data_IF_215508107061
#
_entry.id   IF_215508107061
#
_cell.length_a   1.000
_cell.length_b   1.000
_cell.length_c   1.000
_cell.angle_alpha   90.00
_cell.angle_beta   90.00
_cell.angle_gamma   90.00
#
_symmetry.space_group_name_H-M   'P 1'
#
loop_
_entity.id
_entity.type
_entity.pdbx_description
1 polymer ?
#
# COMPACT_ATOMS: atom_id res chain seq x y z
N UNK A 1 -17.62 5.93 8.60
CA UNK A 1 -16.94 4.51 8.94
C UNK A 1 -15.64 4.57 9.44
N UNK A 2 -15.13 3.69 10.36
CA UNK A 2 -13.65 3.52 10.55
C UNK A 2 -12.68 2.48 9.46
N UNK A 3 -11.96 3.29 9.30
CA UNK A 3 -10.97 2.16 7.67
C UNK A 3 -9.74 2.09 8.49
N UNK A 4 -9.15 0.52 8.10
CA UNK A 4 -7.85 0.10 8.63
C UNK A 4 -7.42 0.13 7.47
N UNK A 5 -6.02 1.14 7.07
CA UNK A 5 -5.60 1.36 5.54
C UNK A 5 -3.96 0.71 5.85
N UNK A 6 -4.01 0.01 5.10
CA UNK A 6 -2.53 -0.76 5.37
C UNK A 6 -1.58 -0.30 4.22
N UNK A 7 -0.57 0.30 4.04
CA UNK A 7 0.55 0.69 3.39
C UNK A 7 1.92 1.26 3.89
N UNK A 8 2.70 0.71 2.55
CA UNK A 8 4.18 0.52 2.95
C UNK A 8 4.82 1.89 2.91
N UNK A 9 4.14 2.84 2.23
CA UNK A 9 4.88 4.20 2.17
C UNK A 9 4.08 5.57 2.53
N UNK A 10 4.29 6.16 3.90
CA UNK A 10 2.99 7.08 3.73
C UNK A 10 4.16 8.53 4.90
N UNK A 11 3.54 9.57 4.49
CA UNK A 11 5.08 10.53 5.43
C UNK A 11 5.15 10.66 6.52
N UNK A 12 5.84 10.89 7.28
CA UNK A 12 7.06 11.96 5.98
C UNK A 12 8.21 11.23 4.77
N UNK A 13 7.87 9.75 4.71
CA UNK A 13 8.44 8.94 4.16
C UNK A 13 7.87 8.56 2.60
N UNK A 14 7.94 9.03 2.17
CA UNK A 14 7.37 8.86 0.62
C UNK A 14 8.81 8.11 -0.30
N UNK A 15 8.37 7.24 -0.95
CA UNK A 15 9.43 6.77 -2.42
C UNK A 15 8.42 6.88 -3.63
N UNK A 16 7.42 6.53 -3.52
CA UNK A 16 6.60 7.03 -5.11
C UNK A 16 5.05 7.06 -5.13
N UNK A 17 4.66 6.81 -6.31
CA UNK A 17 3.28 7.14 -6.50
C UNK A 17 2.58 6.35 -5.22
N UNK A 18 2.79 5.27 -4.78
CA UNK A 18 1.64 4.51 -3.76
C UNK A 18 1.79 5.54 -2.35
N UNK A 19 3.22 6.07 -1.66
CA UNK A 19 2.82 6.88 -0.90
C UNK A 19 2.30 8.29 -0.96
N UNK A 20 2.34 9.12 -2.39
CA UNK A 20 1.56 9.81 -2.90
C UNK A 20 -0.14 9.60 -2.83
N UNK A 21 -0.56 8.58 -3.21
CA UNK A 21 -1.76 7.77 -3.42
C UNK A 21 -2.07 8.23 -2.07
N UNK A 22 -1.80 7.44 -0.99
CA UNK A 22 -1.65 7.30 0.39
C UNK A 22 -2.25 8.31 1.36
N UNK A 23 -1.16 9.29 1.30
CA UNK A 23 -1.35 10.88 1.68
C UNK A 23 -2.69 11.38 1.16
N UNK A 24 -2.76 11.32 -0.10
CA UNK A 24 -3.91 12.24 -0.24
C UNK A 24 -5.59 11.48 -0.33
N UNK A 25 -5.34 10.04 -0.27
CA UNK A 25 -6.90 9.39 0.24
C UNK A 25 -7.12 9.37 1.16
N UNK A 26 -6.37 9.16 2.05
CA UNK A 26 -6.76 9.44 3.80
C UNK A 26 -7.28 10.38 4.16
N UNK A 27 -6.34 11.43 3.47
CA UNK A 27 -7.25 12.88 3.92
C UNK A 27 -8.16 13.28 3.42
N UNK A 28 -8.73 12.95 2.02
CA UNK A 28 -10.03 13.08 1.61
C UNK A 28 -11.11 12.23 2.35
N UNK A 29 -10.68 11.23 2.59
CA UNK A 29 -11.68 10.38 3.65
C UNK A 29 -11.96 10.69 5.11
N UNK A 30 -10.75 11.48 6.02
CA UNK A 30 -10.99 12.23 7.02
C UNK A 30 -11.84 13.34 6.61
N UNK A 31 -11.76 14.07 5.61
CA UNK A 31 -12.38 15.42 4.77
C UNK A 31 -14.03 15.26 4.81
N UNK A 32 -14.48 13.72 4.24
CA UNK A 32 -15.81 13.43 3.79
C UNK A 32 -16.27 12.91 5.66
N UNK A 33 -15.99 12.91 6.37
CA UNK A 33 -15.87 12.11 7.92
C UNK A 33 -15.85 10.71 8.35
N UNK A 34 -14.62 10.27 7.93
CA UNK A 34 -14.06 8.68 7.96
C UNK A 34 -13.44 8.72 9.01
N UNK A 35 -13.16 7.94 10.10
CA UNK A 35 -11.82 7.34 10.72
C UNK A 35 -11.16 6.80 10.08
N UNK A 36 -9.44 7.44 9.93
CA UNK A 36 -8.60 6.30 9.46
C UNK A 36 -7.34 6.27 10.17
N UNK A 37 -7.14 5.23 10.33
CA UNK A 37 -6.15 4.32 11.37
C UNK A 37 -5.56 3.32 10.17
N UNK A 38 -3.98 4.72 9.41
CA UNK A 38 -2.62 4.37 8.60
C UNK A 38 -1.70 3.11 9.53
N UNK A 39 -0.95 2.20 8.95
CA UNK A 39 -0.21 1.33 9.68
C UNK A 39 0.46 1.55 8.19
N UNK A 40 1.78 1.89 8.48
CA UNK A 40 2.95 2.19 7.65
C UNK A 40 4.30 1.36 7.84
N UNK A 41 4.98 1.59 7.52
CA UNK A 41 6.34 1.89 8.15
C UNK A 41 7.36 2.44 8.87
N UNK A 42 7.93 1.76 9.82
CA UNK A 42 8.82 2.78 10.58
C UNK A 42 10.35 2.89 9.89
N UNK A 43 11.19 3.97 9.42
CA UNK A 43 12.48 3.81 8.83
C UNK A 43 12.86 3.98 10.26
N UNK A 44 12.67 3.73 11.69
CA UNK A 44 13.96 3.92 12.84
C UNK A 44 13.88 4.90 13.30
N UNK A 45 13.31 6.27 12.88
CA UNK A 45 13.18 7.78 14.08
C UNK A 45 11.75 8.39 14.30
N UNK A 46 10.83 8.05 13.82
CA UNK A 46 9.13 8.44 13.23
C UNK A 46 8.66 7.42 14.77
N UNK A 47 7.77 8.76 14.84
CA UNK A 47 6.83 8.17 15.96
C UNK A 47 6.27 6.87 15.86
N UNK A 48 5.71 6.17 16.69
CA UNK A 48 5.16 4.51 16.71
C UNK A 48 3.50 4.57 16.60
N UNK A 49 2.95 6.27 17.04
CA UNK A 49 2.04 6.59 16.53
C UNK A 49 1.74 8.16 16.88
N UNK A 50 0.89 8.71 15.91
CA UNK A 50 0.60 10.37 15.73
C UNK A 50 -0.84 10.45 14.86
N UNK A 51 -1.08 11.58 15.08
CA UNK A 51 -2.09 12.03 14.62
C UNK A 51 -1.47 13.00 13.37
N UNK A 52 -1.74 12.82 12.04
CA UNK A 52 -1.79 13.49 11.11
C UNK A 52 -2.42 13.84 10.06
N UNK A 53 -3.10 15.42 9.90
CA UNK A 53 -4.46 15.93 9.21
C UNK A 53 -5.32 15.17 9.90
N UNK A 54 -5.46 14.94 10.89
CA UNK A 54 -6.80 14.06 11.00
C UNK A 54 -6.76 12.22 11.08
N UNK A 55 -5.58 11.92 10.22
CA UNK A 55 -5.05 10.29 9.73
C UNK A 55 -4.42 10.02 11.27
N UNK A 56 -4.75 8.80 11.86
CA UNK A 56 -3.95 8.26 12.93
C UNK A 56 -3.42 7.35 12.09
N UNK A 57 -1.69 7.93 12.61
CA UNK A 57 -0.95 7.00 11.87
C UNK A 57 0.14 5.92 12.88
N UNK A 58 0.27 4.78 12.38
CA UNK A 58 0.89 3.61 13.31
C UNK A 58 2.19 2.94 12.53
N UNK A 59 2.93 3.16 12.89
CA UNK A 59 4.73 2.71 12.64
C UNK A 59 5.49 1.91 13.64
N UNK A 60 5.23 0.56 13.44
CA UNK A 60 5.70 -0.51 14.50
C UNK A 60 7.53 -0.59 14.14
N UNK A 61 8.03 0.03 15.40
CA UNK A 61 9.48 -0.19 15.22
C UNK A 61 9.93 -2.27 14.70
N UNK A 62 10.64 -2.18 13.56
CA UNK A 62 10.89 -3.22 13.81
C UNK A 62 12.10 -3.53 13.93
N UNK A 63 12.25 -5.15 13.74
CA UNK A 63 13.93 -5.59 13.95
C UNK A 63 14.04 -6.06 13.24
N UNK A 64 15.86 -6.32 12.49
CA UNK A 64 16.53 -6.39 12.03
C UNK A 64 16.61 -8.20 11.78
N UNK A 65 15.70 -9.21 11.45
CA UNK A 65 16.14 -10.60 10.82
C UNK A 65 16.42 -11.22 10.44
N UNK A 66 17.02 -10.18 9.43
CA UNK A 66 17.25 -10.86 8.24
C UNK A 66 18.41 -12.00 8.41
N UNK A 67 19.04 -12.14 9.52
CA UNK A 67 20.13 -13.39 9.72
C UNK A 67 19.59 -14.49 10.17
N UNK A 68 18.14 -14.41 10.56
CA UNK A 68 17.24 -15.30 10.77
C UNK A 68 16.91 -16.34 9.69
N UNK A 69 16.11 -15.29 8.57
CA UNK A 69 15.30 -15.51 7.33
C UNK A 69 16.09 -16.74 6.50
N UNK A 70 17.23 -16.73 6.63
CA UNK A 70 18.06 -18.36 5.56
C UNK A 70 18.08 -19.28 6.26
N UNK A 71 17.41 -19.28 7.71
CA UNK A 71 16.93 -20.87 8.62
C UNK A 71 15.56 -21.24 7.75
N UNK A 72 14.95 -20.10 7.28
CA UNK A 72 13.23 -21.11 6.80
C UNK A 72 12.98 -20.37 5.44
N UNK A 73 13.79 -19.86 4.80
CA UNK A 73 13.58 -19.22 3.48
C UNK A 73 13.46 -20.18 1.77
N UNK A 74 12.99 -20.36 1.19
CA UNK A 74 13.08 -21.35 0.32
C UNK A 74 14.20 -20.64 -0.87
N UNK A 75 14.23 -21.56 -1.91
CA UNK A 75 15.52 -21.17 -2.58
C UNK A 75 14.78 -19.71 -3.60
N UNK A 76 13.95 -19.45 -3.73
CA UNK A 76 13.49 -18.26 -4.13
C UNK A 76 13.70 -16.90 -3.79
N UNK A 77 13.56 -16.99 -2.01
CA UNK A 77 13.85 -16.05 -1.50
C UNK A 77 15.81 -16.11 -1.59
N UNK A 78 16.20 -16.67 -1.16
CA UNK A 78 18.01 -16.87 -1.29
C UNK A 78 18.41 -16.25 -2.85
N UNK A 79 17.64 -15.92 -3.82
CA UNK A 79 17.61 -15.28 -4.97
C UNK A 79 18.03 -13.67 -4.55
N UNK A 80 17.08 -13.56 -3.20
CA UNK A 80 17.16 -11.79 -3.52
C UNK A 80 18.39 -11.32 -2.71
N UNK A 81 19.65 -12.14 -2.58
CA UNK A 81 20.57 -12.39 -2.15
C UNK A 81 20.46 -10.90 -0.80
N UNK A 82 21.43 -9.75 -1.10
CA UNK A 82 21.23 -8.51 0.08
C UNK A 82 19.71 -8.27 0.12
N UNK A 83 19.28 -7.99 -0.81
CA UNK A 83 17.64 -7.53 -0.41
C UNK A 83 16.45 -8.68 0.24
N UNK A 84 17.50 -9.62 0.85
CA UNK A 84 16.69 -10.38 2.22
C UNK A 84 16.29 -9.60 3.14
N UNK A 85 17.21 -8.10 3.09
CA UNK A 85 16.38 -7.37 4.20
C UNK A 85 15.56 -6.49 4.19
N UNK A 86 15.01 -6.27 2.79
CA UNK A 86 13.96 -5.71 2.46
C UNK A 86 12.87 -6.86 2.61
N UNK A 87 12.72 -8.38 2.03
CA UNK A 87 11.65 -8.88 2.69
C UNK A 87 11.34 -9.19 3.78
N UNK A 88 12.17 -8.93 5.01
CA UNK A 88 12.37 -9.39 6.37
C UNK A 88 11.24 -7.79 7.14
N UNK A 89 12.01 -6.87 6.30
CA UNK A 89 11.66 -5.31 6.78
C UNK A 89 9.49 -5.52 6.34
N UNK A 90 9.09 -5.98 5.38
CA UNK A 90 8.06 -6.18 5.19
C UNK A 90 7.56 -7.09 5.51
N UNK A 91 7.91 -8.35 5.80
CA UNK A 91 7.49 -9.63 7.13
C UNK A 91 7.28 -8.65 8.34
N UNK A 92 8.33 -8.19 9.02
CA UNK A 92 7.83 -7.95 10.24
C UNK A 92 7.08 -6.62 10.35
N UNK A 93 7.18 -6.11 9.62
CA UNK A 93 5.78 -4.49 9.18
C UNK A 93 4.68 -5.43 9.44
N UNK A 94 4.37 -6.04 8.66
CA UNK A 94 2.90 -6.46 8.33
C UNK A 94 2.48 -7.27 10.04
N UNK A 95 3.64 -8.14 10.18
CA UNK A 95 3.32 -9.56 11.65
C UNK A 95 3.00 -8.32 12.45
N UNK A 96 3.73 -7.05 12.82
CA UNK A 96 3.37 -5.80 13.55
C UNK A 96 2.12 -5.27 13.77
N UNK A 97 2.42 -4.55 12.19
CA UNK A 97 0.74 -3.79 12.05
C UNK A 97 -0.57 -4.70 12.39
N UNK A 98 -0.32 -5.78 11.75
CA UNK A 98 -1.69 -6.39 12.08
C UNK A 98 -1.56 -7.18 13.47
N UNK A 99 -0.75 -7.37 14.28
CA UNK A 99 -0.11 -7.27 15.90
C UNK A 99 -0.94 -6.23 16.15
N UNK A 100 -0.87 -5.08 16.34
CA UNK A 100 -1.11 -3.71 16.58
C UNK A 100 -2.50 -3.62 16.33
N UNK A 101 -2.89 -3.89 15.16
CA UNK A 101 -4.47 -3.52 14.68
C UNK A 101 -5.19 -4.58 15.48
N UNK A 102 -5.16 -6.00 15.27
CA UNK A 102 -6.05 -6.91 16.26
C UNK A 102 -5.87 -6.83 18.00
N UNK A 103 -4.71 -7.05 18.53
CA UNK A 103 -4.52 -7.11 19.80
C UNK A 103 -4.33 -5.36 20.40
N UNK A 104 -4.24 -4.51 19.70
CA UNK A 104 -3.98 -3.14 20.37
C UNK A 104 -5.13 -2.86 20.43
N UNK A 105 -5.83 -2.33 19.00
CA UNK A 105 -6.82 -1.38 18.32
C UNK A 105 -7.98 -2.13 19.36
N UNK A 106 -8.29 -3.19 18.22
CA UNK A 106 -9.78 -4.18 18.18
C UNK A 106 -9.98 -4.19 19.54
N UNK A 107 -9.06 -5.49 20.79
CA UNK A 107 -9.09 -6.60 21.54
C UNK A 107 -8.71 -5.49 22.82
N UNK A 108 -7.96 -4.45 22.80
CA UNK A 108 -8.08 -3.45 23.72
C UNK A 108 -8.51 -2.12 23.87
N UNK A 109 -8.22 -1.46 22.97
CA UNK A 109 -9.01 -0.39 23.05
C UNK A 109 -10.09 -0.22 22.06
N UNK A 110 -10.83 -1.15 22.02
CA UNK A 110 -12.13 -1.86 21.81
C UNK A 110 -12.94 -0.76 20.36
N UNK A 111 -11.69 -0.74 18.94
CA UNK A 111 -12.13 0.06 18.14
C UNK A 111 -12.68 -0.65 17.12
N UNK A 112 -14.06 -0.45 16.79
CA UNK A 112 -15.00 -1.33 15.73
C UNK A 112 -14.24 -0.52 14.58
N UNK A 113 -13.99 -1.37 13.50
CA UNK A 113 -13.61 -0.89 11.71
C UNK A 113 -14.56 -1.41 11.09
N UNK A 114 -14.90 -1.03 10.26
CA UNK A 114 -15.75 -1.50 9.12
C UNK A 114 -15.28 -2.17 7.89
N UNK A 115 -13.80 -1.50 7.67
CA UNK A 115 -13.15 -2.19 6.55
C UNK A 115 -11.86 -2.50 6.86
N UNK A 116 -11.41 -2.56 6.09
CA UNK A 116 -9.73 -2.94 6.13
C UNK A 116 -9.46 -2.81 4.39
N UNK A 117 -8.02 -2.16 4.07
CA UNK A 117 -7.79 -1.92 2.64
C UNK A 117 -6.57 -2.11 3.00
N UNK A 118 -5.60 -3.36 2.49
CA UNK A 118 -4.25 -3.44 1.95
C UNK A 118 -4.11 -3.06 0.91
N UNK A 119 -3.04 -2.52 0.70
CA UNK A 119 -2.07 -1.94 -0.53
C UNK A 119 -1.02 -2.70 -1.39
N UNK A 120 -1.25 -3.31 -2.33
CA UNK A 120 0.26 -4.27 -3.06
C UNK A 120 0.25 -5.38 -2.02
N UNK A 121 1.62 -6.19 -2.71
CA UNK A 121 1.76 -6.46 -1.73
C UNK A 121 2.37 -6.79 -0.70
N UNK A 122 2.80 -5.49 -0.63
CA UNK A 122 3.95 -4.75 0.30
C UNK A 122 3.20 -4.69 1.82
N UNK A 123 1.71 -5.18 1.98
CA UNK A 123 0.59 -4.97 2.71
C UNK A 123 -0.14 -6.50 2.95
N UNK A 124 -0.12 -7.44 1.91
CA UNK A 124 -0.42 -8.33 1.72
C UNK A 124 -0.41 -9.22 2.79
N UNK A 125 0.42 -9.38 3.35
CA UNK A 125 0.72 -10.40 4.54
C UNK A 125 -0.15 -9.78 5.89
N UNK A 126 -0.40 -8.40 6.32
CA UNK A 126 -1.36 -8.15 7.11
C UNK A 126 -2.88 -8.05 7.06
N UNK A 127 -2.96 -8.09 5.37
CA UNK A 127 -4.46 -8.79 4.89
C UNK A 127 -4.73 -10.18 5.69
N UNK A 128 -4.05 -10.72 4.77
CA UNK A 128 -3.83 -12.08 5.28
C UNK A 128 -4.31 -12.75 6.43
N UNK A 129 -3.23 -12.12 7.36
CA UNK A 129 -3.70 -12.27 9.04
C UNK A 129 -4.75 -11.94 9.06
N UNK A 130 -5.43 -10.71 9.02
CA UNK A 130 -6.55 -10.09 9.86
C UNK A 130 -7.79 -10.89 8.99
N UNK A 131 -7.35 -11.38 7.84
CA UNK A 131 -8.70 -11.89 7.00
C UNK A 131 -8.55 -13.21 7.76
N UNK A 132 -7.74 -13.77 8.44
CA UNK A 132 -7.59 -15.40 9.43
C UNK A 132 -8.39 -14.99 10.84
N UNK A 133 -8.01 -14.08 10.91
CA UNK A 133 -8.01 -13.66 12.91
C UNK A 133 -9.77 -12.73 12.96
N UNK A 134 -10.16 -12.14 12.20
CA UNK A 134 -11.15 -11.48 11.89
C UNK A 134 -12.67 -11.43 10.65
N UNK A 135 -13.58 -11.18 10.75
CA UNK A 135 -14.56 -10.94 10.01
C UNK A 135 -14.53 -9.70 9.64
N UNK A 136 -13.80 -8.70 9.44
CA UNK A 136 -14.11 -7.39 9.01
C UNK A 136 -14.00 -7.99 7.40
N UNK A 137 -14.46 -6.95 6.62
CA UNK A 137 -14.34 -6.73 5.10
C UNK A 137 -13.04 -6.44 4.79
N UNK A 138 -11.95 -7.17 3.91
CA UNK A 138 -10.65 -6.72 3.79
C UNK A 138 -10.69 -6.51 1.99
N UNK A 139 -10.06 -5.23 1.41
CA UNK A 139 -10.36 -4.90 0.49
C UNK A 139 -8.93 -4.57 -0.18
N UNK A 140 -8.49 -5.61 -1.43
CA UNK A 140 -7.03 -5.49 -1.58
C UNK A 140 -7.04 -4.30 -2.69
N UNK A 141 -6.22 -3.29 -2.69
CA UNK A 141 -6.44 -2.69 -3.41
C UNK A 141 -4.84 -2.77 -4.00
N UNK A 142 -4.63 -2.58 -5.61
CA UNK A 142 -3.09 -3.20 -6.33
C UNK A 142 -3.23 -2.03 -7.23
N UNK A 143 -1.91 -1.57 -7.39
CA UNK A 143 -1.29 -0.51 -8.02
C UNK A 143 -0.49 -0.83 -8.94
N UNK A 144 0.28 -2.33 -8.72
CA UNK A 144 0.92 -2.80 -10.09
C UNK A 144 1.14 -4.47 -9.36
N UNK A 145 1.53 -5.48 -10.07
CA UNK A 145 1.88 -6.67 -9.89
C UNK A 145 3.54 -7.33 -9.86
N UNK A 146 3.53 -8.08 -9.35
CA UNK A 146 5.18 -8.63 -9.39
C UNK A 146 5.14 -9.16 -11.35
N UNK A 147 4.01 -10.19 -12.05
CA UNK A 147 4.69 -10.06 -13.33
C UNK A 147 4.55 -9.20 -14.17
N UNK A 148 3.51 -7.92 -13.84
CA UNK A 148 3.22 -6.83 -14.55
C UNK A 148 4.65 -5.96 -14.44
N UNK A 149 5.43 -5.91 -13.08
CA UNK A 149 6.78 -4.85 -13.00
C UNK A 149 7.81 -5.83 -13.48
N UNK A 150 7.82 -7.16 -13.52
CA UNK A 150 8.87 -8.24 -13.83
C UNK A 150 9.07 -8.37 -15.26
N UNK A 151 7.83 -8.76 -16.31
CA UNK A 151 7.57 -8.81 -17.99
C UNK A 151 7.46 -10.70 -17.18
N UNK A 152 7.00 -10.73 -16.33
CA UNK A 152 6.80 -12.31 -16.19
C UNK A 152 8.26 -13.33 -15.15
N UNK A 153 9.08 -12.01 -15.27
CA UNK A 153 10.32 -13.25 -14.40
C UNK A 153 10.56 -12.98 -13.11
N UNK A 154 9.53 -12.33 -12.54
CA UNK A 154 9.61 -12.17 -11.08
C UNK A 154 9.94 -12.98 -9.86
N UNK A 155 9.30 -12.49 -8.43
CA UNK A 155 9.75 -13.46 -7.22
C UNK A 155 8.04 -14.44 -7.67
N UNK A 156 8.32 -15.76 -7.35
CA UNK A 156 7.42 -16.61 -7.18
C UNK A 156 6.44 -16.41 -5.59
N UNK A 157 7.51 -16.09 -4.60
CA UNK A 157 6.89 -15.99 -3.47
C UNK A 157 6.07 -14.69 -3.49
N UNK A 158 6.25 -13.84 -4.22
CA UNK A 158 5.46 -12.34 -4.25
C UNK A 158 4.05 -12.52 -4.95
N UNK A 159 4.58 -13.37 -6.11
CA UNK A 159 3.01 -13.14 -6.95
C UNK A 159 2.11 -14.18 -6.15
N UNK A 160 3.03 -15.57 -5.41
CA UNK A 160 2.03 -16.34 -4.66
C UNK A 160 1.29 -15.37 -3.51
N UNK A 161 1.92 -14.21 -2.82
CA UNK A 161 1.37 -13.26 -2.24
C UNK A 161 0.12 -12.60 -2.33
N UNK A 162 0.44 -12.12 -3.65
CA UNK A 162 -0.85 -11.42 -4.55
C UNK A 162 -1.84 -12.58 -4.68
N UNK A 163 -2.06 -13.55 -5.43
CA UNK A 163 -2.79 -14.68 -5.66
C UNK A 163 -3.32 -15.15 -4.39
N UNK A 164 -2.58 -15.37 -3.18
CA UNK A 164 -3.36 -15.34 -1.76
C UNK A 164 -4.59 -14.58 -1.25
N UNK A 165 -3.80 -12.91 -1.46
CA UNK A 165 -4.43 -12.00 -1.55
C UNK A 165 -5.67 -11.77 -2.15
N UNK A 166 -5.73 -11.64 -2.99
CA UNK A 166 -6.45 -11.81 -3.84
C UNK A 166 -7.83 -12.48 -3.92
N UNK A 167 -7.12 -14.20 -3.54
CA UNK A 167 -8.52 -15.09 -3.06
C UNK A 167 -9.10 -15.00 -2.51
N UNK A 168 -8.43 -14.07 -1.13
CA UNK A 168 -9.04 -14.32 0.12
C UNK A 168 -9.76 -12.63 0.82
N UNK A 169 -9.32 -11.55 -0.14
CA UNK A 169 -10.02 -10.36 0.24
C UNK A 169 -11.43 -10.63 -0.46
N UNK A 170 -12.03 -9.36 -0.01
CA UNK A 170 -13.96 -9.38 -0.30
C UNK A 170 -13.85 -8.42 -1.60
N UNK A 171 -13.40 -7.76 -1.88
CA UNK A 171 -12.89 -6.94 -2.55
C UNK A 171 -11.69 -6.83 -3.39
N UNK A 172 -11.54 -6.43 -4.80
CA UNK A 172 -10.34 -5.96 -5.38
C UNK A 172 -10.18 -4.91 -6.31
N UNK A 173 -9.26 -3.94 -5.83
CA UNK A 173 -9.92 -2.55 -6.44
C UNK A 173 -8.50 -2.84 -7.17
N UNK A 174 -8.39 -1.99 -8.55
CA UNK A 174 -7.33 -1.75 -9.51
C UNK A 174 -7.27 -0.70 -10.28
N UNK A 175 -6.39 0.30 -11.08
CA UNK A 175 -6.30 1.46 -11.22
C UNK A 175 -7.11 2.11 -12.70
N UNK A 176 -6.62 0.71 -13.43
CA UNK A 176 -6.91 0.82 -15.02
C UNK A 176 -7.86 -0.25 -15.47
N UNK A 177 -8.37 -0.26 -16.12
CA UNK A 177 -9.34 -1.03 -17.15
C UNK A 177 -8.00 -2.44 -17.70
N UNK A 178 -6.81 -1.45 -18.48
CA UNK A 178 -5.75 -2.60 -18.83
C UNK A 178 -5.39 -3.64 -17.49
N UNK A 179 -5.22 -3.28 -16.75
CA UNK A 179 -4.77 -3.78 -15.34
C UNK A 179 -5.83 -4.87 -15.30
N UNK A 180 -7.24 -4.47 -14.75
CA UNK A 180 -8.42 -5.46 -14.87
C UNK A 180 -8.24 -6.52 -15.42
N UNK A 181 -8.31 -6.33 -16.80
CA UNK A 181 -7.92 -7.24 -17.91
C UNK A 181 -7.26 -8.17 -17.84
N UNK A 182 -5.92 -7.89 -17.34
CA UNK A 182 -4.36 -8.68 -16.88
C UNK A 182 -4.71 -9.43 -16.07
N UNK A 183 -5.47 -8.57 -14.50
CA UNK A 183 -5.52 -9.77 -13.32
C UNK A 183 -6.57 -10.61 -13.53
N UNK A 184 -7.93 -10.50 -14.38
CA UNK A 184 -8.83 -11.69 -14.81
C UNK A 184 -7.79 -12.85 -15.40
N UNK A 185 -7.16 -12.20 -16.72
CA UNK A 185 -6.21 -13.51 -17.84
C UNK A 185 -5.74 -13.98 -16.59
N UNK A 186 -4.53 -13.68 -15.51
CA UNK A 186 -4.37 -14.33 -14.54
C UNK A 186 -4.99 -15.19 -13.34
N UNK A 187 -6.26 -15.29 -13.71
CA UNK A 187 -7.11 -15.85 -12.62
C UNK A 187 -7.45 -15.20 -11.33
N UNK A 188 -7.66 -14.28 -11.55
CA UNK A 188 -7.80 -13.39 -10.29
C UNK A 188 -9.42 -13.58 -10.43
N UNK A 189 -10.36 -13.41 -9.32
CA UNK A 189 -11.44 -13.76 -9.43
C UNK A 189 -12.63 -12.17 -10.05
N UNK A 190 -12.74 -12.37 -11.03
CA UNK A 190 -13.61 -11.10 -11.83
C UNK A 190 -14.96 -10.70 -11.02
N UNK A 191 -15.48 -11.31 -10.38
CA UNK A 191 -16.60 -10.74 -9.58
C UNK A 191 -16.00 -9.89 -8.37
N UNK A 192 -14.72 -10.41 -7.99
CA UNK A 192 -14.21 -9.41 -6.85
C UNK A 192 -13.87 -7.92 -7.88
N UNK A 193 -13.15 -8.50 -8.71
CA UNK A 193 -12.58 -6.81 -9.35
C UNK A 193 -13.00 -5.35 -9.59
N UNK A 194 -13.02 -4.54 -9.48
CA UNK A 194 -13.32 -2.96 -9.60
C UNK A 194 -12.30 -2.03 -9.95
N UNK A 195 -12.82 -1.70 -10.67
CA UNK A 195 -11.78 -0.32 -11.59
C UNK A 195 -11.99 1.32 -11.02
N UNK A 196 -10.95 1.72 -10.05
CA UNK A 196 -11.16 3.15 -9.75
C UNK A 196 -10.37 3.63 -9.95
N UNK A 197 -10.07 4.77 -10.45
CA UNK A 197 -8.79 5.62 -10.98
C UNK A 197 -8.04 6.12 -9.90
N UNK A 198 -7.00 6.52 -9.89
CA UNK A 198 -6.22 7.44 -8.92
C UNK A 198 -7.14 8.66 -8.68
N UNK A 199 -7.30 9.59 -8.46
CA UNK A 199 -7.42 10.82 -8.28
C UNK A 199 -6.41 11.97 -8.27
N UNK A 200 -6.71 13.12 -9.16
CA UNK A 200 -5.83 14.22 -9.02
C UNK A 200 -6.72 15.48 -8.52
N UNK A 201 -5.66 16.35 -7.58
CA UNK A 201 -6.24 17.82 -7.16
C UNK A 201 -6.10 18.25 -7.96
N UNK A 202 -7.14 19.14 -8.74
CA UNK A 202 -7.62 19.96 -9.95
C UNK A 202 -6.97 21.23 -9.71
N UNK A 203 -7.13 21.83 -8.19
CA UNK A 203 -7.03 22.79 -7.92
C UNK A 203 -5.11 23.16 -8.29
N UNK A 204 -4.83 21.79 -7.52
CA UNK A 204 -3.36 22.19 -7.50
C UNK A 204 -2.51 21.66 -8.89
N UNK A 205 -3.20 21.34 -9.68
CA UNK A 205 -2.42 20.94 -11.36
C UNK A 205 -3.60 21.82 -12.36
N UNK A 206 -4.33 22.96 -11.52
CA UNK A 206 -5.01 23.89 -12.68
C UNK A 206 -4.27 24.22 -13.62
N UNK A 207 -3.97 24.57 -14.82
CA UNK A 207 -2.97 24.95 -15.74
C UNK A 207 -3.10 26.94 -15.63
N UNK A 208 -4.56 27.32 -15.36
CA UNK A 208 -4.69 28.77 -15.17
C UNK A 208 -3.68 29.00 -14.03
N UNK A 209 -3.52 28.82 -13.08
CA UNK A 209 -2.58 29.04 -11.58
C UNK A 209 -1.40 29.34 -12.88
N UNK A 210 -1.04 29.01 -13.25
CA UNK A 210 0.64 29.57 -13.85
C UNK A 210 0.50 30.65 -14.68
N UNK A 211 1.81 31.30 -14.81
CA UNK A 211 2.12 32.26 -15.58
C UNK A 211 2.87 31.37 -16.94
N UNK A 212 2.11 32.02 -18.16
CA UNK A 212 2.98 31.59 -19.15
C UNK A 212 4.43 31.64 -19.25
N UNK A 213 4.46 32.58 -18.44
CA UNK A 213 6.32 33.17 -18.55
C UNK A 213 7.16 32.10 -18.01
N UNK A 214 6.53 31.67 -17.01
CA UNK A 214 7.08 30.30 -16.08
C UNK A 214 6.92 29.30 -16.63
N UNK A 215 5.70 28.76 -17.20
CA UNK A 215 5.69 27.71 -17.95
C UNK A 215 7.49 27.87 -19.09
N UNK A 216 7.23 28.87 -19.63
CA UNK A 216 8.12 29.12 -20.71
C UNK A 216 9.97 28.56 -20.50
N UNK A 217 10.24 29.41 -19.12
CA UNK A 217 11.00 29.47 -18.27
C UNK A 217 11.29 28.05 -18.20
N UNK A 218 10.54 26.96 -17.37
CA UNK A 218 10.41 25.80 -17.31
C UNK A 218 10.95 24.78 -18.81
N UNK A 219 10.16 25.04 -19.69
CA UNK A 219 10.19 24.25 -20.78
C UNK A 219 11.62 24.18 -21.22
N UNK A 220 11.98 25.58 -21.71
CA UNK A 220 13.84 26.05 -21.88
C UNK A 220 14.66 25.23 -20.79
N UNK A 221 14.27 25.20 -19.72
CA UNK A 221 15.58 24.22 -19.15
C UNK A 221 15.63 23.00 -19.10
N UNK A 222 14.18 22.31 -19.56
CA UNK A 222 14.08 20.66 -19.94
C UNK A 222 14.45 20.81 -20.67
N UNK A 223 14.34 21.96 -22.28
CA UNK A 223 14.51 21.48 -23.55
C UNK A 223 13.38 20.49 -24.10
N UNK A 224 12.21 21.30 -23.77
CA UNK A 224 10.49 20.96 -24.51
C UNK A 224 10.46 22.29 -25.46
N UNK A 225 9.78 21.34 -26.59
CA UNK A 225 9.24 22.11 -27.42
C UNK A 225 8.11 23.49 -27.28
N UNK A 226 8.02 24.47 -27.51
CA UNK A 226 7.40 25.51 -27.38
C UNK A 226 5.66 25.25 -27.66
N UNK A 227 5.66 24.38 -28.63
CA UNK A 227 4.06 23.95 -29.01
C UNK A 227 3.33 22.91 -28.15
#
# INVERSE_FOLDING_TARGET
MRIGFFVWEYPPALVGGLGTYADNITHEFVDIGHDVSVFTLNRGDLKTREILKGVEVHRPLIADASNVFPFFVVDDLKKWGTNIKLFNDIFIYNILSATKFLNGLIKKERYNFDVVCVHDWLSSISGLVIKNENNIPVVFHTHSTEWGRSGGHGSEVVSHLEDAMAQNSNRIITVSYAMQEDLIRHGWPQSKISMVWNGVDPEKYNPRKYKKEDVTKIRERYRVPQD
#
